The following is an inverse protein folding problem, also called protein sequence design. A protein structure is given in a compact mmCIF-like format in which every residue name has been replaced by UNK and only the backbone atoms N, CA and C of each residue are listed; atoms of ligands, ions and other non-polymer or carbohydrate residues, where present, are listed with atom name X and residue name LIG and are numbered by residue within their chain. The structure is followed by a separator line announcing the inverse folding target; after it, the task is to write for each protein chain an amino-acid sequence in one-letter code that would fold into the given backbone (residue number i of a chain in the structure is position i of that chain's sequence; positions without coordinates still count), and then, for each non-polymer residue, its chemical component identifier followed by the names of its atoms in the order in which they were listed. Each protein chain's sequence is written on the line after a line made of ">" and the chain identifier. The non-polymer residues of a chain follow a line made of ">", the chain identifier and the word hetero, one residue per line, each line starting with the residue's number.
data_IF_141436561538
#
_entry.id   IF_141436561538
#
_cell.length_a   1.000
_cell.length_b   1.000
_cell.length_c   1.000
_cell.angle_alpha   90.00
_cell.angle_beta   90.00
_cell.angle_gamma   90.00
#
_symmetry.space_group_name_H-M   'P 1'
#
loop_
_entity.id
_entity.type
_entity.pdbx_description
1 polymer ?
2 non-polymer ?
3 water ?
#
# COMPACT_ATOMS: atom_id res chain seq x y z
N UNK A 8 40.13 -1.76 -2.44
CA UNK A 8 38.67 -1.67 -2.76
C UNK A 8 37.85 -0.92 -1.67
N UNK A 9 37.49 0.33 -1.98
CA UNK A 9 36.64 1.15 -1.11
C UNK A 9 35.14 0.79 -1.23
N UNK A 10 34.49 0.59 -0.07
CA UNK A 10 33.06 0.25 0.02
C UNK A 10 32.29 1.14 1.05
N UNK A 11 31.04 1.54 0.76
CA UNK A 11 30.25 2.38 1.67
C UNK A 11 28.73 2.05 1.67
N UNK A 12 28.15 2.08 2.86
CA UNK A 12 26.73 1.91 3.03
C UNK A 12 26.14 3.06 3.82
N UNK A 13 25.04 3.64 3.33
CA UNK A 13 24.26 4.60 4.08
C UNK A 13 23.02 3.88 4.60
N UNK A 14 23.03 3.56 5.90
CA UNK A 14 22.04 2.66 6.49
C UNK A 14 20.66 3.31 6.54
N UNK A 15 20.65 4.63 6.42
CA UNK A 15 19.45 5.43 6.45
C UNK A 15 18.91 5.70 5.04
N UNK A 16 19.58 5.15 4.02
CA UNK A 16 19.25 5.54 2.67
C UNK A 16 17.82 5.18 2.33
N UNK A 17 17.41 3.93 2.55
CA UNK A 17 16.10 3.45 2.09
C UNK A 17 15.01 4.24 2.78
N UNK A 18 15.27 4.65 4.01
CA UNK A 18 14.33 5.46 4.73
C UNK A 18 14.20 6.84 4.10
N UNK A 19 15.33 7.47 3.79
CA UNK A 19 15.25 8.82 3.17
C UNK A 19 14.55 8.75 1.83
N UNK A 20 14.92 7.76 1.04
CA UNK A 20 14.38 7.61 -0.32
C UNK A 20 12.85 7.39 -0.30
N UNK A 21 12.38 6.58 0.62
CA UNK A 21 10.92 6.43 0.82
C UNK A 21 10.22 7.72 1.22
N UNK A 22 10.91 8.56 1.98
CA UNK A 22 10.32 9.82 2.41
C UNK A 22 10.04 10.67 1.21
N UNK A 23 10.98 10.68 0.28
CA UNK A 23 10.82 11.38 -0.97
C UNK A 23 9.81 10.75 -1.90
N UNK A 24 9.79 9.42 -2.02
CA UNK A 24 8.78 8.75 -2.82
C UNK A 24 7.37 9.05 -2.29
N UNK A 25 7.23 9.13 -0.99
CA UNK A 25 5.93 9.48 -0.45
C UNK A 25 5.58 10.93 -0.75
N UNK A 26 6.56 11.84 -0.72
CA UNK A 26 6.30 13.24 -1.19
C UNK A 26 5.86 13.31 -2.62
N UNK A 27 6.53 12.51 -3.46
CA UNK A 27 6.11 12.44 -4.88
C UNK A 27 4.67 11.92 -5.07
N UNK A 28 4.30 10.90 -4.31
CA UNK A 28 2.92 10.38 -4.28
C UNK A 28 2.00 11.55 -3.89
N UNK A 29 2.31 12.24 -2.80
CA UNK A 29 1.44 13.30 -2.28
C UNK A 29 1.32 14.47 -3.26
N UNK A 30 2.38 14.79 -4.00
CA UNK A 30 2.25 15.83 -5.07
C UNK A 30 1.81 15.26 -6.36
N UNK A 31 1.56 13.96 -6.40
CA UNK A 31 1.12 13.31 -7.62
C UNK A 31 2.16 13.43 -8.76
N UNK A 32 3.43 13.18 -8.42
CA UNK A 32 4.49 13.23 -9.44
C UNK A 32 5.00 11.82 -9.69
N UNK A 33 5.18 11.51 -10.97
CA UNK A 33 5.73 10.27 -11.48
C UNK A 33 4.78 9.13 -11.37
N UNK A 34 3.54 9.41 -10.96
CA UNK A 34 2.62 8.34 -10.69
C UNK A 34 2.26 7.62 -11.95
N UNK A 35 2.11 6.32 -11.86
CA UNK A 35 1.75 5.58 -13.06
C UNK A 35 0.55 4.65 -12.87
N UNK A 36 -0.12 4.76 -11.72
CA UNK A 36 -1.29 3.96 -11.44
C UNK A 36 -2.27 4.78 -10.59
N UNK A 37 -3.54 4.71 -10.96
CA UNK A 37 -4.63 5.29 -10.18
C UNK A 37 -5.52 4.17 -9.72
N UNK A 38 -5.57 3.96 -8.41
CA UNK A 38 -6.44 2.96 -7.85
C UNK A 38 -7.84 3.58 -7.60
N UNK A 39 -8.83 3.12 -8.38
CA UNK A 39 -10.22 3.61 -8.26
C UNK A 39 -10.91 2.60 -7.37
N UNK A 40 -11.23 3.00 -6.15
CA UNK A 40 -11.76 2.10 -5.14
C UNK A 40 -13.28 2.38 -4.89
N UNK A 41 -14.11 1.41 -5.27
CA UNK A 41 -15.55 1.43 -5.04
C UNK A 41 -15.90 0.28 -4.11
N UNK A 42 -16.48 0.63 -2.98
CA UNK A 42 -16.87 -0.34 -2.01
C UNK A 42 -18.34 -0.10 -1.67
N UNK A 43 -19.22 -1.08 -1.94
CA UNK A 43 -20.67 -0.98 -1.66
C UNK A 43 -21.26 0.44 -1.68
N UNK A 44 -21.45 1.04 -0.50
CA UNK A 44 -22.12 2.35 -0.40
C UNK A 44 -21.15 3.51 -0.13
N UNK A 45 -19.88 3.20 0.11
CA UNK A 45 -18.83 4.21 0.23
C UNK A 45 -18.80 5.06 -1.03
N UNK A 46 -18.64 6.38 -0.87
CA UNK A 46 -18.35 7.15 -2.07
C UNK A 46 -17.03 6.62 -2.74
N UNK A 47 -16.96 6.70 -4.06
CA UNK A 47 -15.79 6.27 -4.77
C UNK A 47 -14.61 7.14 -4.29
N UNK A 48 -13.45 6.53 -4.10
CA UNK A 48 -12.20 7.27 -3.89
C UNK A 48 -11.16 6.79 -4.89
N UNK A 49 -10.23 7.65 -5.26
CA UNK A 49 -9.09 7.20 -6.08
C UNK A 49 -7.75 7.66 -5.50
N UNK A 50 -6.78 6.75 -5.59
CA UNK A 50 -5.46 6.95 -5.09
C UNK A 50 -4.43 6.79 -6.23
N UNK A 51 -3.60 7.81 -6.44
CA UNK A 51 -2.50 7.70 -7.42
C UNK A 51 -1.28 7.15 -6.67
N UNK A 52 -0.50 6.36 -7.36
CA UNK A 52 0.71 5.81 -6.77
C UNK A 52 1.67 5.39 -7.92
N UNK A 53 2.79 4.84 -7.50
CA UNK A 53 3.84 4.29 -8.36
C UNK A 53 3.82 2.79 -8.28
N UNK A 54 3.63 2.16 -9.42
CA UNK A 54 3.56 0.69 -9.45
C UNK A 54 4.68 -0.01 -8.78
N UNK A 55 5.90 0.48 -9.01
CA UNK A 55 7.06 -0.19 -8.47
C UNK A 55 7.05 -0.09 -6.98
N UNK A 56 6.54 1.02 -6.45
CA UNK A 56 6.48 1.07 -4.96
C UNK A 56 5.43 0.08 -4.41
N UNK A 57 4.28 0.06 -5.04
CA UNK A 57 3.24 -0.88 -4.60
C UNK A 57 3.72 -2.29 -4.74
N UNK A 58 4.42 -2.59 -5.85
CA UNK A 58 4.91 -3.95 -6.11
C UNK A 58 5.91 -4.38 -5.08
N UNK A 59 6.68 -3.43 -4.56
CA UNK A 59 7.74 -3.78 -3.65
C UNK A 59 7.18 -4.03 -2.23
N UNK A 60 5.89 -3.73 -1.99
CA UNK A 60 5.31 -3.96 -0.69
C UNK A 60 4.21 -5.05 -0.70
N UNK A 61 3.82 -5.50 -1.87
CA UNK A 61 2.71 -6.41 -1.95
C UNK A 61 2.92 -7.30 -3.15
N UNK A 62 3.05 -8.60 -2.88
CA UNK A 62 3.06 -9.62 -3.95
C UNK A 62 1.82 -9.54 -4.87
N UNK A 63 0.69 -9.04 -4.37
CA UNK A 63 -0.52 -8.94 -5.23
C UNK A 63 -0.41 -7.79 -6.21
N UNK A 64 0.09 -6.65 -5.76
CA UNK A 64 0.31 -5.55 -6.69
C UNK A 64 1.42 -5.91 -7.72
N UNK A 65 2.47 -6.58 -7.30
CA UNK A 65 3.58 -6.95 -8.20
C UNK A 65 3.07 -7.83 -9.36
N UNK A 66 2.29 -8.87 -9.02
CA UNK A 66 1.63 -9.73 -10.03
C UNK A 66 0.65 -8.96 -10.88
N UNK A 67 -0.13 -8.11 -10.26
CA UNK A 67 -0.94 -7.16 -11.05
C UNK A 67 -0.15 -6.35 -12.08
N UNK A 68 1.04 -5.87 -11.72
CA UNK A 68 1.67 -4.88 -12.61
C UNK A 68 2.73 -5.49 -13.50
N UNK A 69 3.25 -6.64 -13.13
CA UNK A 69 4.26 -7.29 -13.95
C UNK A 69 3.57 -8.17 -15.06
N UNK A 70 3.42 -7.60 -16.26
CA UNK A 70 2.81 -8.26 -17.45
C UNK A 70 3.52 -7.89 -18.76
N UNK A 71 4.57 -8.64 -19.12
CA UNK A 71 5.28 -8.47 -20.40
C UNK A 71 5.31 -7.04 -20.93
N UNK A 72 4.83 -6.84 -22.16
CA UNK A 72 4.76 -5.50 -22.77
C UNK A 72 3.38 -4.91 -22.41
N UNK A 73 3.39 -3.86 -21.60
CA UNK A 73 2.19 -3.33 -20.95
C UNK A 73 1.90 -1.88 -21.35
N UNK A 74 0.87 -1.31 -20.72
CA UNK A 74 0.48 0.08 -20.94
C UNK A 74 1.65 1.06 -20.84
N UNK A 75 1.50 2.18 -21.54
CA UNK A 75 2.37 3.33 -21.39
C UNK A 75 1.65 4.27 -20.44
N UNK A 76 2.26 4.54 -19.29
CA UNK A 76 1.78 5.59 -18.39
C UNK A 76 0.64 5.18 -17.47
N UNK A 77 -0.42 5.98 -17.47
CA UNK A 77 -1.42 5.96 -16.39
C UNK A 77 -2.50 4.89 -16.51
N UNK A 78 -2.30 3.81 -15.79
CA UNK A 78 -3.28 2.74 -15.75
C UNK A 78 -4.26 3.09 -14.61
N UNK A 79 -5.55 2.92 -14.86
CA UNK A 79 -6.57 2.99 -13.81
C UNK A 79 -6.92 1.55 -13.47
N UNK A 80 -6.79 1.16 -12.21
CA UNK A 80 -7.18 -0.16 -11.78
C UNK A 80 -8.44 -0.02 -10.88
N UNK A 81 -9.45 -0.85 -11.16
CA UNK A 81 -10.67 -0.93 -10.32
C UNK A 81 -10.43 -1.83 -9.12
N UNK A 82 -10.75 -1.32 -7.93
CA UNK A 82 -10.62 -2.08 -6.69
C UNK A 82 -11.95 -2.27 -5.92
N UNK A 83 -12.35 -3.52 -5.70
CA UNK A 83 -13.75 -3.77 -5.36
C UNK A 83 -14.01 -4.02 -3.90
N UNK A 84 -13.38 -5.04 -3.34
CA UNK A 84 -13.84 -5.57 -2.07
C UNK A 84 -13.13 -4.99 -0.88
N UNK A 85 -12.76 -3.73 -0.97
CA UNK A 85 -11.99 -3.12 0.11
C UNK A 85 -12.45 -1.70 0.26
N UNK A 86 -12.51 -1.30 1.51
CA UNK A 86 -12.94 0.03 1.80
C UNK A 86 -11.79 1.02 1.52
N UNK A 87 -12.14 2.17 0.91
CA UNK A 87 -11.20 3.25 0.61
C UNK A 87 -10.27 3.60 1.76
N UNK A 88 -10.80 3.74 2.96
CA UNK A 88 -9.95 4.04 4.09
C UNK A 88 -9.01 2.92 4.46
N UNK A 89 -9.39 1.70 4.11
CA UNK A 89 -8.41 0.64 4.29
C UNK A 89 -7.33 0.75 3.19
N UNK A 90 -7.72 0.87 1.93
CA UNK A 90 -6.69 1.00 0.85
C UNK A 90 -5.70 2.17 1.16
N UNK A 91 -6.28 3.31 1.52
CA UNK A 91 -5.50 4.43 1.97
C UNK A 91 -4.46 4.01 2.93
N UNK A 92 -4.77 3.21 3.93
CA UNK A 92 -3.75 2.97 4.94
C UNK A 92 -2.69 1.99 4.48
N UNK A 93 -3.06 1.11 3.58
CA UNK A 93 -2.12 0.11 3.03
C UNK A 93 -1.10 0.84 2.13
N UNK A 94 -1.61 1.76 1.29
CA UNK A 94 -0.73 2.65 0.50
C UNK A 94 0.25 3.38 1.39
N UNK A 95 -0.26 3.98 2.46
CA UNK A 95 0.66 4.61 3.40
C UNK A 95 1.63 3.72 3.97
N UNK A 96 1.19 2.54 4.37
CA UNK A 96 2.13 1.62 4.92
C UNK A 96 3.24 1.42 3.87
N UNK A 97 2.83 1.21 2.63
CA UNK A 97 3.82 0.85 1.59
C UNK A 97 4.84 2.00 1.42
N UNK A 98 4.36 3.22 1.53
CA UNK A 98 5.21 4.39 1.30
C UNK A 98 5.99 4.88 2.52
N UNK A 99 5.60 4.38 3.70
CA UNK A 99 6.13 4.88 4.98
C UNK A 99 6.63 3.84 5.97
N UNK A 100 6.26 2.57 5.82
CA UNK A 100 6.60 1.54 6.79
C UNK A 100 5.72 1.57 8.06
N UNK A 101 4.77 2.48 8.10
CA UNK A 101 3.94 2.68 9.28
C UNK A 101 2.48 2.66 8.94
N UNK A 102 1.71 2.14 9.89
CA UNK A 102 0.25 2.14 9.77
C UNK A 102 -0.46 2.38 11.11
N UNK A 103 -1.52 3.17 11.08
CA UNK A 103 -2.27 3.45 12.29
C UNK A 103 -3.74 3.29 12.03
N UNK A 104 -4.49 2.87 13.03
CA UNK A 104 -5.93 2.70 12.87
C UNK A 104 -6.64 2.77 14.22
N UNK A 105 -7.91 3.20 14.19
CA UNK A 105 -8.77 3.14 15.37
C UNK A 105 -9.03 1.68 15.68
N UNK A 106 -8.78 1.26 16.92
CA UNK A 106 -8.91 -0.15 17.29
C UNK A 106 -10.16 -0.84 16.72
N UNK A 107 -11.22 -0.09 16.43
CA UNK A 107 -12.39 -0.66 15.73
C UNK A 107 -12.03 -1.22 14.35
N UNK A 108 -11.08 -0.58 13.67
CA UNK A 108 -10.75 -0.91 12.28
C UNK A 108 -9.68 -1.99 12.10
N UNK A 109 -9.04 -2.43 13.17
CA UNK A 109 -7.89 -3.35 13.05
C UNK A 109 -8.21 -4.57 12.17
N UNK A 110 -9.46 -4.97 12.21
CA UNK A 110 -9.92 -6.14 11.52
C UNK A 110 -10.14 -5.94 10.02
N UNK A 111 -10.71 -4.79 9.65
CA UNK A 111 -10.90 -4.43 8.24
C UNK A 111 -9.54 -4.20 7.54
N UNK A 112 -8.56 -3.77 8.31
CA UNK A 112 -7.25 -3.55 7.85
C UNK A 112 -6.58 -4.88 7.66
N UNK A 113 -6.77 -5.79 8.63
CA UNK A 113 -6.20 -7.12 8.51
C UNK A 113 -6.78 -7.78 7.29
N UNK A 114 -8.08 -7.62 7.07
CA UNK A 114 -8.69 -8.09 5.86
C UNK A 114 -8.05 -7.54 4.57
N UNK A 115 -7.78 -6.23 4.54
CA UNK A 115 -7.15 -5.60 3.37
C UNK A 115 -5.73 -6.14 3.15
N UNK A 116 -4.97 -6.20 4.22
CA UNK A 116 -3.63 -6.71 4.22
C UNK A 116 -3.58 -8.17 3.75
N UNK A 117 -4.58 -8.99 4.10
CA UNK A 117 -4.60 -10.38 3.63
C UNK A 117 -4.84 -10.40 2.13
N UNK A 118 -5.80 -9.63 1.64
CA UNK A 118 -6.07 -9.56 0.21
C UNK A 118 -4.85 -9.10 -0.64
N UNK A 119 -3.99 -8.25 -0.06
CA UNK A 119 -2.82 -7.71 -0.77
C UNK A 119 -1.55 -8.33 -0.30
N UNK A 120 -1.67 -9.31 0.58
CA UNK A 120 -0.55 -10.12 0.94
C UNK A 120 0.55 -9.26 1.48
N UNK A 121 0.15 -8.30 2.30
CA UNK A 121 1.06 -7.50 3.07
C UNK A 121 1.34 -8.19 4.41
N UNK A 122 2.08 -9.28 4.26
CA UNK A 122 2.61 -10.13 5.32
C UNK A 122 2.75 -9.45 6.68
N UNK A 123 3.56 -8.40 6.73
CA UNK A 123 3.96 -7.81 8.00
C UNK A 123 2.81 -7.05 8.64
N UNK A 124 1.87 -6.49 7.86
CA UNK A 124 0.68 -5.91 8.53
C UNK A 124 -0.30 -7.03 9.00
N UNK A 125 -0.26 -8.18 8.34
CA UNK A 125 -1.13 -9.29 8.72
C UNK A 125 -0.72 -9.79 10.08
N UNK A 126 0.56 -10.02 10.30
CA UNK A 126 1.01 -10.38 11.63
C UNK A 126 0.62 -9.34 12.62
N UNK A 127 0.91 -8.09 12.27
CA UNK A 127 0.71 -7.00 13.20
C UNK A 127 -0.72 -7.00 13.74
N UNK A 128 -1.70 -7.04 12.84
CA UNK A 128 -3.12 -7.04 13.20
C UNK A 128 -3.67 -8.31 13.88
N UNK A 129 -3.02 -9.45 13.64
CA UNK A 129 -3.36 -10.69 14.29
C UNK A 129 -2.86 -10.69 15.70
N UNK A 130 -1.62 -10.26 15.90
CA UNK A 130 -1.07 -10.15 17.25
C UNK A 130 -1.91 -9.20 18.09
N UNK A 131 -2.27 -8.04 17.54
CA UNK A 131 -3.16 -7.10 18.24
C UNK A 131 -4.45 -7.81 18.65
N UNK A 132 -5.21 -8.30 17.68
CA UNK A 132 -6.52 -8.89 17.93
C UNK A 132 -6.43 -9.94 19.03
N UNK A 133 -5.46 -10.83 18.91
CA UNK A 133 -5.20 -11.88 19.87
C UNK A 133 -4.86 -11.31 21.26
N UNK A 134 -4.04 -10.26 21.30
CA UNK A 134 -3.69 -9.59 22.56
C UNK A 134 -4.93 -8.99 23.19
N UNK A 135 -5.83 -8.51 22.34
CA UNK A 135 -7.13 -7.97 22.76
C UNK A 135 -8.05 -9.03 23.44
N UNK A 136 -7.60 -10.28 23.52
CA UNK A 136 -8.40 -11.39 24.09
C UNK A 136 -8.11 -11.71 25.57
N UNK A 137 -9.19 -11.99 26.31
CA UNK A 137 -9.13 -12.53 27.69
C UNK A 137 -8.99 -14.04 27.62
X LIG B 1 -19.09 2.09 9.02
X LIG B 1 -18.48 0.85 8.36
X LIG B 1 -15.78 0.79 11.31
X LIG B 1 -15.35 2.94 9.26
X LIG B 1 -16.96 1.07 8.30
X LIG B 1 -17.91 2.92 9.50
X LIG B 1 -16.71 2.57 8.59
X LIG B 1 -15.40 1.91 11.62
X LIG B 1 -14.82 2.14 12.99
X LIG B 1 -15.50 3.06 10.70
X LIG B 1 -16.87 3.41 7.31
X LIG B 1 -18.28 4.31 9.52
X LIG B 1 -14.10 2.08 8.93
X LIG B 1 -12.78 2.85 9.05
X LIG B 1 -12.24 3.10 10.47
X LIG B 1 -11.88 1.93 8.27
X LIG B 1 -10.66 1.82 8.39
X LIG B 1 -12.63 1.14 7.32
X LIG B 1 -14.01 1.45 7.53
X LIG B 1 -14.84 0.18 7.34
X LIG B 1 -16.30 0.49 7.04
X LIG B 1 -16.98 -0.77 6.50
X LIG B 1 -18.77 -0.34 9.10
X LIG B 1 -20.16 -0.78 9.16
X LIG B 1 -20.84 -0.75 8.15
X LIG B 1 -20.74 -1.26 10.47
#
# INVERSE_FOLDING_TARGET
>A
GSHMGNRTFSYTLEDHTKQAFGIMNELRLSQQLCDVTLQVKYQDAPAAQFMAHKVVLASSSPVFKAMFTNGLREQGMEVVSIEGIHPKVMERLIEFAYTASISMGEKCVLHVMNGAVMYQIDSVVRACADFLVQQLD
>B hetero
1 XXT C2 C1 O7 C6 C5 C3 C4 C18 C19 O6 C15 O2 C7 C11 C14 C12 O3 O1 C8 C9 C10 C13 O4 C16 O5 C17
#
